data_IF_294739720225
#
_entry.id   IF_294739720225
#
_cell.length_a   1.000
_cell.length_b   1.000
_cell.length_c   1.000
_cell.angle_alpha   90.00
_cell.angle_beta   90.00
_cell.angle_gamma   90.00
#
_symmetry.space_group_name_H-M   'P 1'
#
loop_
_entity.id
_entity.type
_entity.pdbx_description
1 polymer ?
#
# COMPACT_ATOMS: atom_id res chain seq x y z
N UNK A 1 30.95 15.35 -56.66
CA UNK A 1 30.84 15.04 -55.18
C UNK A 1 29.11 15.37 -54.53
N UNK A 2 28.35 14.70 -54.20
CA UNK A 2 27.36 14.50 -54.12
C UNK A 2 26.91 14.43 -52.94
N UNK A 3 25.79 15.29 -51.76
CA UNK A 3 26.04 15.49 -50.54
C UNK A 3 24.67 14.88 -50.29
N UNK A 4 24.59 13.65 -49.87
CA UNK A 4 22.70 13.20 -49.07
C UNK A 4 22.72 13.31 -48.18
N UNK A 5 21.24 13.92 -48.13
CA UNK A 5 20.89 14.78 -46.53
C UNK A 5 20.36 13.63 -45.57
N UNK A 6 21.03 13.70 -44.39
CA UNK A 6 21.05 13.08 -43.24
C UNK A 6 18.86 13.55 -42.80
N UNK A 7 18.26 12.46 -43.05
CA UNK A 7 16.90 12.40 -42.67
C UNK A 7 17.08 11.99 -41.04
N UNK A 8 17.07 12.78 -40.18
CA UNK A 8 16.90 12.90 -38.72
C UNK A 8 15.07 12.55 -38.53
N UNK A 9 14.65 11.14 -38.48
CA UNK A 9 13.41 10.98 -38.19
C UNK A 9 13.96 10.01 -36.72
N UNK A 10 13.44 11.46 -36.14
CA UNK A 10 13.45 11.07 -34.43
C UNK A 10 12.09 10.18 -34.52
N UNK A 11 11.24 9.30 -33.60
CA UNK A 11 10.42 9.05 -33.70
C UNK A 11 9.98 9.74 -32.76
N UNK A 12 8.20 10.09 -33.25
CA UNK A 12 7.12 11.14 -32.22
C UNK A 12 6.54 10.15 -31.44
N UNK A 13 7.06 9.99 -30.12
CA UNK A 13 6.53 9.44 -29.27
C UNK A 13 4.62 9.75 -29.25
N UNK A 14 4.25 8.43 -29.79
CA UNK A 14 2.47 8.83 -29.57
C UNK A 14 1.94 9.81 -28.55
N UNK A 15 1.19 11.05 -28.82
CA UNK A 15 0.53 11.99 -27.94
C UNK A 15 -0.27 11.07 -26.94
N UNK A 16 -0.27 11.34 -26.02
CA UNK A 16 -1.04 10.67 -25.25
C UNK A 16 -2.30 11.36 -25.16
N UNK A 17 -3.55 10.73 -24.69
CA UNK A 17 -4.73 10.57 -25.02
C UNK A 17 -5.51 11.82 -23.89
N UNK A 18 -5.65 12.93 -24.38
CA UNK A 18 -5.99 14.00 -23.17
C UNK A 18 -7.39 13.14 -21.96
N UNK A 19 -7.26 14.13 -20.97
CA UNK A 19 -8.23 13.56 -19.78
C UNK A 19 -9.68 13.42 -20.38
N UNK A 20 -10.24 14.17 -21.19
CA UNK A 20 -11.48 14.16 -22.63
C UNK A 20 -11.47 13.28 -23.39
N UNK A 21 -10.73 12.23 -23.59
CA UNK A 21 -11.08 11.44 -24.45
C UNK A 21 -11.28 9.68 -23.95
N UNK A 22 -11.64 9.95 -22.69
CA UNK A 22 -11.72 8.66 -21.86
C UNK A 22 -13.63 8.26 -21.82
N UNK A 23 -13.84 7.18 -22.07
CA UNK A 23 -15.48 6.85 -21.94
C UNK A 23 -15.97 7.73 -20.25
N UNK A 24 -16.67 8.21 -20.94
CA UNK A 24 -17.84 8.75 -20.06
C UNK A 24 -17.97 8.08 -19.08
N UNK A 25 -17.99 6.70 -19.26
CA UNK A 25 -18.47 5.35 -18.03
C UNK A 25 -17.34 5.14 -17.05
N UNK A 26 -16.08 5.59 -17.74
CA UNK A 26 -14.84 5.62 -16.68
C UNK A 26 -14.77 6.66 -15.91
N UNK A 27 -15.22 7.78 -16.13
CA UNK A 27 -15.00 9.34 -15.49
C UNK A 27 -15.77 9.16 -14.29
N UNK A 28 -17.20 9.00 -14.44
CA UNK A 28 -18.13 8.59 -14.01
C UNK A 28 -18.33 7.60 -12.66
N UNK A 29 -17.21 6.94 -13.09
CA UNK A 29 -16.95 5.47 -12.11
C UNK A 29 -16.49 6.02 -11.25
N UNK A 30 -15.22 6.58 -11.69
CA UNK A 30 -13.74 7.17 -10.84
C UNK A 30 -14.49 7.90 -9.88
N UNK A 31 -15.21 9.45 -10.20
CA UNK A 31 -15.94 10.23 -9.48
C UNK A 31 -16.80 9.47 -8.41
N UNK A 32 -17.88 8.80 -8.84
CA UNK A 32 -18.40 7.75 -7.78
C UNK A 32 -17.83 7.07 -6.91
N UNK A 33 -16.91 6.35 -7.01
CA UNK A 33 -15.59 5.82 -6.20
C UNK A 33 -15.26 6.97 -5.30
N UNK A 34 -14.86 8.27 -6.01
CA UNK A 34 -14.32 9.33 -4.80
C UNK A 34 -15.41 9.79 -3.71
N UNK A 35 -16.62 9.90 -4.70
CA UNK A 35 -17.65 10.32 -3.92
C UNK A 35 -17.89 9.38 -2.48
N UNK A 36 -18.02 8.36 -3.16
CA UNK A 36 -18.27 7.24 -1.59
C UNK A 36 -17.12 6.87 -1.05
N UNK A 37 -15.80 6.73 -1.30
CA UNK A 37 -15.16 7.09 -0.71
C UNK A 37 -15.11 7.68 0.72
N UNK A 38 -14.85 9.42 0.01
CA UNK A 38 -15.08 10.38 0.59
C UNK A 38 -16.26 9.98 1.53
N UNK A 39 -17.50 9.69 1.80
CA UNK A 39 -18.40 9.78 2.08
C UNK A 39 -18.10 8.75 3.54
N UNK A 40 -17.95 7.59 3.19
CA UNK A 40 -17.44 6.41 4.34
C UNK A 40 -16.45 6.99 5.15
N UNK A 41 -15.37 7.49 4.44
CA UNK A 41 -14.80 8.21 5.60
C UNK A 41 -15.11 9.33 6.42
N UNK A 42 -15.79 10.02 5.84
CA UNK A 42 -16.90 10.94 7.23
C UNK A 42 -17.71 10.42 7.98
N UNK A 43 -18.46 9.38 7.50
CA UNK A 43 -19.05 8.37 8.71
C UNK A 43 -18.36 7.77 9.70
N UNK A 44 -17.16 7.06 8.85
CA UNK A 44 -16.05 6.34 10.13
C UNK A 44 -15.72 7.56 11.16
N UNK A 45 -15.20 8.43 10.36
CA UNK A 45 -14.82 9.43 11.48
C UNK A 45 -15.79 10.04 12.56
N UNK A 46 -16.67 10.09 11.92
CA UNK A 46 -17.85 10.59 13.40
C UNK A 46 -17.93 9.04 14.24
N UNK A 47 -18.07 8.17 13.93
CA UNK A 47 -18.18 7.06 14.82
C UNK A 47 -17.09 7.05 16.25
N UNK A 48 -15.90 6.47 15.04
CA UNK A 48 -14.45 6.61 15.97
C UNK A 48 -14.47 7.91 17.21
N UNK A 49 -15.25 9.31 16.44
CA UNK A 49 -15.13 10.45 17.93
C UNK A 49 -15.86 9.91 18.69
N UNK A 50 -17.38 8.92 18.28
CA UNK A 50 -18.02 8.74 19.08
C UNK A 50 -17.75 7.54 20.02
N UNK A 51 -16.87 6.75 19.58
CA UNK A 51 -16.28 5.67 20.92
C UNK A 51 -14.84 6.41 21.24
N UNK A 52 -14.76 7.41 21.21
CA UNK A 52 -13.37 7.90 21.61
C UNK A 52 -14.21 8.35 23.00
N UNK A 53 -15.11 9.09 22.70
CA UNK A 53 -15.97 10.34 23.79
C UNK A 53 -16.79 9.11 24.69
N UNK A 54 -17.13 7.99 24.48
CA UNK A 54 -17.77 6.52 24.70
C UNK A 54 -17.11 5.88 26.07
N UNK A 55 -15.73 5.62 25.50
CA UNK A 55 -14.92 4.88 26.13
C UNK A 55 -13.41 5.72 25.95
N UNK A 56 -13.03 6.95 26.79
CA UNK A 56 -11.79 7.65 26.95
C UNK A 56 -10.90 6.64 27.70
N UNK A 57 -9.40 6.77 27.11
CA UNK A 57 -8.37 6.43 27.57
C UNK A 57 -8.72 5.81 29.22
N UNK A 58 -9.22 6.93 29.99
CA UNK A 58 -8.61 6.54 31.67
C UNK A 58 -10.32 5.71 32.22
N UNK A 59 -11.39 5.57 31.05
CA UNK A 59 -12.34 4.30 31.75
C UNK A 59 -11.57 3.31 30.94
N UNK A 60 -11.90 3.13 29.78
CA UNK A 60 -10.67 2.06 29.13
C UNK A 60 -9.79 1.32 30.32
N UNK A 61 -8.79 2.36 30.85
CA UNK A 61 -7.86 1.38 32.00
C UNK A 61 -8.60 1.05 33.37
N UNK A 62 -9.26 1.46 33.41
CA UNK A 62 -10.08 1.08 34.56
C UNK A 62 -11.46 -0.04 34.54
N UNK A 63 -11.47 -0.21 33.16
CA UNK A 63 -12.83 -1.37 32.97
C UNK A 63 -12.19 -2.33 31.29
N UNK A 64 -11.80 -3.01 31.59
CA UNK A 64 -11.09 -4.06 30.90
C UNK A 64 -12.19 -4.80 29.54
N UNK A 65 -13.87 -4.73 30.18
CA UNK A 65 -14.88 -4.94 29.39
C UNK A 65 -14.88 -3.82 28.45
N UNK A 66 -15.18 -2.52 28.84
CA UNK A 66 -15.06 -1.51 27.62
C UNK A 66 -13.91 -1.37 26.91
N UNK A 67 -12.89 -1.85 27.33
CA UNK A 67 -11.51 -1.93 27.06
C UNK A 67 -11.40 -2.60 25.90
N UNK A 68 -11.93 -4.16 26.37
CA UNK A 68 -11.92 -4.56 25.06
C UNK A 68 -12.77 -4.39 23.99
N UNK A 69 -14.30 -4.33 24.35
CA UNK A 69 -15.22 -3.95 23.20
C UNK A 69 -15.01 -2.58 22.48
N UNK A 70 -14.29 -1.55 22.57
CA UNK A 70 -13.51 -0.57 22.30
C UNK A 70 -12.51 -1.01 21.31
N UNK A 71 -11.83 -1.87 21.47
CA UNK A 71 -10.51 -2.12 21.32
C UNK A 71 -11.21 -2.96 19.42
N UNK A 72 -11.99 -3.84 19.73
CA UNK A 72 -13.40 -4.58 18.67
C UNK A 72 -13.71 -3.00 17.70
N UNK A 73 -14.06 -2.35 18.13
CA UNK A 73 -14.69 -1.34 17.50
C UNK A 73 -14.11 -0.41 16.54
N UNK A 74 -12.87 -0.20 17.50
CA UNK A 74 -11.61 0.11 16.20
C UNK A 74 -11.05 -0.43 15.52
N UNK A 75 -10.71 -1.96 15.93
CA UNK A 75 -10.37 -2.45 14.78
C UNK A 75 -11.36 -2.78 13.92
N UNK A 76 -12.65 -2.57 13.59
CA UNK A 76 -13.40 -2.64 12.76
C UNK A 76 -13.68 -1.18 12.03
N UNK A 77 -13.26 -0.19 12.82
CA UNK A 77 -13.47 0.74 12.30
C UNK A 77 -12.05 1.17 10.89
N UNK A 78 -10.62 0.78 11.91
CA UNK A 78 -9.58 0.56 10.90
C UNK A 78 -9.59 -0.09 9.33
N UNK A 79 -10.53 -1.09 9.72
CA UNK A 79 -10.28 -2.27 8.55
C UNK A 79 -11.57 -1.44 7.35
N UNK A 80 -12.27 -0.76 7.50
CA UNK A 80 -13.38 -0.25 7.42
C UNK A 80 -12.44 1.09 6.83
N UNK A 81 -11.65 2.08 7.29
CA UNK A 81 -10.74 2.68 6.78
C UNK A 81 -9.97 2.56 5.35
N UNK A 82 -9.57 1.52 5.99
CA UNK A 82 -8.29 0.77 4.64
C UNK A 82 -8.98 0.66 3.49
N UNK A 83 -10.24 0.05 3.59
CA UNK A 83 -11.17 -0.09 2.66
C UNK A 83 -11.80 1.04 2.27
N UNK A 84 -11.87 2.02 2.86
CA UNK A 84 -12.53 2.87 1.76
C UNK A 84 -10.98 4.16 1.08
N UNK A 85 -9.34 4.31 1.86
CA UNK A 85 -8.78 4.31 1.12
C UNK A 85 -8.21 3.36 0.05
N UNK A 86 -8.34 1.83 0.05
CA UNK A 86 -7.99 1.18 -1.35
C UNK A 86 -9.28 1.53 -2.47
N UNK A 87 -10.20 1.87 -2.00
CA UNK A 87 -11.28 2.55 -2.80
C UNK A 87 -11.09 3.51 -3.27
N UNK A 88 -10.83 4.84 -2.91
CA UNK A 88 -10.24 5.80 -3.13
C UNK A 88 -8.68 5.79 -4.07
N UNK A 89 -8.25 4.88 -4.13
CA UNK A 89 -6.91 4.72 -5.03
C UNK A 89 -7.60 3.96 -6.01
N UNK A 90 -8.88 2.85 -6.31
CA UNK A 90 -8.92 2.18 -7.35
C UNK A 90 -8.91 3.01 -8.61
N UNK A 91 -9.71 4.66 -8.97
CA UNK A 91 -9.42 5.24 -10.31
C UNK A 91 -7.78 4.93 -10.44
N UNK A 92 -6.87 4.84 -9.73
CA UNK A 92 -5.46 4.82 -10.38
C UNK A 92 -5.13 3.36 -11.45
N UNK A 93 -6.06 2.49 -11.23
CA UNK A 93 -6.15 1.36 -12.35
C UNK A 93 -6.24 1.47 -13.22
N UNK A 94 -7.12 2.22 -13.44
CA UNK A 94 -7.86 2.76 -14.78
C UNK A 94 -7.26 4.04 -15.75
N UNK A 95 -6.50 4.95 -14.27
CA UNK A 95 -6.06 5.88 -15.16
C UNK A 95 -3.99 5.84 -15.14
N UNK A 96 -3.69 6.02 -16.35
CA UNK A 96 -2.10 6.27 -16.39
C UNK A 96 -1.48 7.78 -16.47
N UNK A 97 -2.36 8.69 -15.64
CA UNK A 97 -1.76 9.82 -15.21
C UNK A 97 -0.49 9.65 -14.22
N UNK A 98 0.55 10.37 -14.96
CA UNK A 98 2.05 9.99 -14.12
C UNK A 98 2.25 10.75 -13.07
N UNK A 99 2.77 10.11 -12.21
CA UNK A 99 3.04 10.70 -10.84
C UNK A 99 3.96 11.23 -10.44
N UNK A 100 3.24 12.42 -9.95
CA UNK A 100 4.76 13.63 -9.35
C UNK A 100 5.38 12.38 -8.41
N UNK A 101 6.85 13.34 -8.00
CA UNK A 101 7.58 12.74 -8.00
C UNK A 101 8.75 13.22 -7.16
N UNK A 102 9.07 13.19 -5.82
CA UNK A 102 10.33 13.89 -5.03
C UNK A 102 11.23 12.91 -5.00
N UNK A 103 12.42 13.80 -4.70
CA UNK A 103 13.84 13.63 -4.50
C UNK A 103 13.22 12.79 -2.41
N UNK A 104 13.73 11.72 -2.85
CA UNK A 104 13.31 10.84 -1.12
C UNK A 104 14.78 10.39 -0.56
N UNK A 105 15.24 10.11 0.71
CA UNK A 105 16.28 9.36 1.10
C UNK A 105 15.31 7.87 1.49
N UNK A 106 15.39 6.77 0.20
CA UNK A 106 14.68 5.79 0.39
C UNK A 106 14.90 4.79 1.42
N UNK A 107 15.86 5.11 1.88
CA UNK A 107 16.50 4.17 3.12
C UNK A 107 15.42 4.60 3.92
N UNK A 108 16.13 5.84 4.89
CA UNK A 108 15.77 5.90 5.80
C UNK A 108 14.31 6.62 5.86
N UNK A 109 13.19 6.72 4.47
CA UNK A 109 11.47 6.77 4.51
C UNK A 109 11.55 4.85 5.08
N UNK A 110 12.06 3.97 4.54
CA UNK A 110 11.46 2.47 4.30
C UNK A 110 11.92 1.95 5.65
N UNK A 111 12.94 2.27 6.60
CA UNK A 111 13.48 1.99 7.32
C UNK A 111 12.14 2.42 8.61
N UNK A 112 11.31 3.94 8.31
CA UNK A 112 10.76 4.42 9.01
C UNK A 112 9.43 3.64 9.51
N UNK A 113 9.26 3.65 7.94
CA UNK A 113 7.86 2.27 7.83
C UNK A 113 8.19 1.37 8.32
N UNK A 114 9.31 0.08 8.44
CA UNK A 114 9.57 -1.06 8.77
C UNK A 114 9.48 -0.87 10.87
N UNK A 115 10.16 0.12 11.33
CA UNK A 115 10.31 0.82 12.52
C UNK A 115 8.60 0.75 13.13
N UNK A 116 7.67 1.62 12.36
CA UNK A 116 6.17 1.82 12.72
C UNK A 116 5.49 0.33 12.55
N UNK A 117 5.86 -0.54 11.82
CA UNK A 117 5.00 -1.99 11.74
C UNK A 117 5.59 -3.00 12.58
N UNK A 118 6.63 -3.26 13.22
CA UNK A 118 7.47 -4.13 13.61
C UNK A 118 6.82 -4.52 15.11
N UNK A 119 6.69 -3.25 15.92
CA UNK A 119 5.97 -3.52 17.05
C UNK A 119 4.28 -4.44 16.69
N UNK A 120 3.67 -4.10 15.50
CA UNK A 120 2.52 -4.79 15.59
C UNK A 120 2.27 -6.13 14.96
N UNK A 121 3.92 -6.47 14.41
CA UNK A 121 3.85 -7.38 13.83
C UNK A 121 4.19 -8.57 14.66
N UNK A 122 5.42 -8.20 15.89
CA UNK A 122 5.20 -8.74 17.28
C UNK A 122 3.49 -9.44 17.42
N UNK A 123 2.97 -8.63 17.89
CA UNK A 123 1.75 -8.96 18.75
C UNK A 123 1.17 -10.19 17.37
N UNK A 124 1.56 -10.55 16.56
CA UNK A 124 1.13 -11.89 15.87
C UNK A 124 2.12 -12.67 15.82
N UNK A 125 3.07 -12.38 16.78
CA UNK A 125 4.37 -13.46 17.21
C UNK A 125 5.43 -13.61 15.99
N UNK A 126 5.19 -12.78 14.88
CA UNK A 126 6.09 -12.47 13.33
C UNK A 126 6.90 -11.53 13.37
N UNK A 127 8.15 -11.75 12.95
CA UNK A 127 9.15 -11.15 13.16
C UNK A 127 9.50 -10.08 12.23
N UNK A 128 9.61 -8.84 11.66
CA UNK A 128 9.87 -7.94 10.46
C UNK A 128 10.95 -7.78 10.83
N UNK A 129 11.96 -7.44 9.42
CA UNK A 129 13.39 -7.40 9.71
C UNK A 129 13.31 -6.40 8.45
N UNK A 130 14.13 -5.10 8.46
CA UNK A 130 14.50 -4.48 7.26
C UNK A 130 15.79 -4.73 7.06
N UNK A 131 16.31 -4.90 5.77
CA UNK A 131 17.68 -5.29 5.33
C UNK A 131 18.32 -4.06 4.16
N UNK A 132 19.03 -3.56 4.41
CA UNK A 132 19.97 -2.46 2.94
C UNK A 132 21.50 -2.43 3.48
N UNK A 133 22.28 -2.49 2.61
CA UNK A 133 23.59 -2.25 2.67
C UNK A 133 23.89 -0.74 2.86
N UNK A 134 22.99 0.11 2.22
CA UNK A 134 23.33 1.36 2.15
C UNK A 134 22.84 2.28 3.42
N UNK A 135 23.62 3.17 3.45
CA UNK A 135 22.87 3.83 5.01
C UNK A 135 21.83 4.93 4.27
N UNK A 136 22.19 5.57 3.47
CA UNK A 136 21.20 6.25 2.75
C UNK A 136 21.22 6.52 1.37
N UNK A 137 20.33 6.89 0.43
CA UNK A 137 20.02 6.35 -0.66
C UNK A 137 19.03 7.42 -1.55
N UNK A 138 19.14 8.37 -2.30
CA UNK A 138 17.94 9.22 -2.63
C UNK A 138 17.94 8.76 -4.32
N UNK A 139 16.11 8.48 -4.26
CA UNK A 139 15.50 8.45 -5.35
C UNK A 139 14.17 9.38 -5.77
N UNK A 140 13.75 9.36 -7.01
CA UNK A 140 12.95 10.45 -7.15
C UNK A 140 11.48 9.15 -7.13
N UNK A 141 11.05 9.32 -5.90
CA UNK A 141 9.43 8.58 -5.55
C UNK A 141 8.19 9.44 -5.26
N UNK A 142 6.79 9.06 -5.69
CA UNK A 142 5.62 9.54 -5.09
C UNK A 142 6.18 9.02 -3.85
N UNK A 143 5.92 9.49 -2.42
CA UNK A 143 5.81 8.87 -1.21
C UNK A 143 4.63 8.33 -0.84
N UNK A 144 3.35 9.04 -0.84
CA UNK A 144 2.44 8.88 -0.58
C UNK A 144 1.94 7.56 -1.53
N UNK A 145 1.90 7.42 -2.60
CA UNK A 145 1.43 6.34 -3.64
C UNK A 145 2.53 4.83 -2.98
N UNK A 146 3.52 4.83 -2.41
CA UNK A 146 4.38 4.08 -2.60
C UNK A 146 4.58 3.90 -1.13
N UNK A 147 4.12 4.42 -0.57
CA UNK A 147 3.90 4.38 0.77
C UNK A 147 2.18 2.85 1.41
N UNK A 148 1.51 3.39 0.23
CA UNK A 148 0.22 2.33 0.08
C UNK A 148 0.13 1.38 -0.32
N UNK A 149 1.73 1.22 -1.07
CA UNK A 149 2.38 0.09 -1.75
C UNK A 149 2.89 -0.83 -1.05
N UNK A 150 3.55 -0.09 -0.01
CA UNK A 150 4.06 -0.69 1.00
C UNK A 150 3.62 -1.21 2.41
N UNK A 151 2.35 -0.48 2.70
CA UNK A 151 1.63 -1.27 3.63
C UNK A 151 0.38 -1.71 3.10
N UNK A 152 0.24 -2.19 1.80
CA UNK A 152 -0.78 -3.73 1.51
C UNK A 152 0.73 -4.87 1.23
N UNK A 153 1.57 -5.17 0.65
CA UNK A 153 2.64 -5.73 1.14
C UNK A 153 2.95 -6.11 2.55
N UNK A 154 2.92 -5.42 3.17
CA UNK A 154 2.76 -5.83 4.87
C UNK A 154 2.05 -6.12 5.20
N UNK A 155 0.99 -5.52 5.07
CA UNK A 155 -0.54 -6.74 5.18
C UNK A 155 -0.43 -7.56 4.74
N UNK A 156 -0.57 -8.31 3.41
CA UNK A 156 -0.75 -9.32 2.95
C UNK A 156 0.78 -10.26 3.44
N UNK A 157 1.75 -9.68 4.11
CA UNK A 157 2.71 -10.54 4.50
C UNK A 157 2.26 -11.01 6.20
N UNK A 158 1.99 -10.28 6.64
CA UNK A 158 1.40 -10.05 8.48
C UNK A 158 0.25 -11.07 8.22
N UNK A 159 -0.76 -11.15 6.86
CA UNK A 159 -2.30 -12.22 7.07
C UNK A 159 -1.96 -13.38 6.59
N UNK A 160 -0.68 -13.77 5.55
CA UNK A 160 -0.60 -14.75 5.27
C UNK A 160 0.98 -15.57 5.95
N UNK A 161 1.77 -15.15 6.86
CA UNK A 161 2.41 -15.35 7.85
C UNK A 161 2.34 -16.27 8.80
N UNK A 162 2.28 -17.29 9.36
CA UNK A 162 1.89 -17.93 10.35
C UNK A 162 2.78 -17.68 11.40
N UNK A 163 2.17 -17.51 12.94
CA UNK A 163 2.41 -17.06 13.99
C UNK A 163 4.33 -18.08 14.06
N UNK A 164 5.74 -17.70 14.85
CA UNK A 164 6.60 -17.96 14.56
C UNK A 164 7.50 -17.73 13.54
N UNK A 165 6.69 -17.06 12.06
CA UNK A 165 7.24 -16.75 10.86
C UNK A 165 7.97 -15.17 10.80
N UNK A 166 8.77 -15.12 9.82
CA UNK A 166 9.33 -14.21 9.71
C UNK A 166 9.26 -13.13 8.52
N UNK A 167 8.98 -11.65 8.21
CA UNK A 167 8.54 -11.16 7.34
C UNK A 167 10.15 -10.46 7.17
N UNK A 168 10.61 -10.09 5.57
CA UNK A 168 12.36 -9.37 5.50
C UNK A 168 11.58 -8.68 4.59
N UNK A 169 11.83 -7.36 4.88
CA UNK A 169 12.16 -5.99 3.73
C UNK A 169 13.51 -5.48 3.38
N UNK A 170 13.39 -5.89 2.52
CA UNK A 170 15.46 -5.56 1.46
C UNK A 170 14.93 -4.56 0.49
N UNK A 171 15.79 -3.52 0.50
CA UNK A 171 16.16 -2.62 -0.22
C UNK A 171 17.95 -2.96 -0.87
N UNK A 172 17.54 -2.79 -2.47
CA UNK A 172 18.83 -2.79 -2.95
C UNK A 172 18.78 -2.38 -3.83
N UNK A 173 20.45 -1.79 -5.14
CA UNK A 173 20.47 -0.49 -5.66
C UNK A 173 21.15 -1.06 -6.80
N UNK A 174 20.44 -1.56 -8.31
CA UNK A 174 21.46 -2.68 -8.97
C UNK A 174 20.71 -1.71 -10.73
N UNK A 175 21.60 -2.58 -11.58
CA UNK A 175 21.12 -1.82 -12.72
C UNK A 175 20.49 -0.60 -13.04
N UNK A 176 20.90 0.19 -12.53
CA UNK A 176 20.11 1.50 -12.64
C UNK A 176 18.49 1.09 -11.99
N UNK A 177 18.13 0.36 -10.83
CA UNK A 177 17.07 0.19 -10.24
C UNK A 177 17.53 0.20 -9.08
N UNK A 178 16.01 1.00 -8.17
CA UNK A 178 15.86 0.25 -6.61
C UNK A 178 14.90 -0.63 -6.49
N UNK A 179 16.02 -1.41 -6.19
CA UNK A 179 14.37 -3.01 -5.39
C UNK A 179 14.21 -3.22 -4.74
N UNK A 180 12.85 -2.85 -3.93
CA UNK A 180 12.40 -2.97 -3.09
C UNK A 180 11.45 -3.94 -3.07
N UNK A 181 12.18 -4.79 -1.78
CA UNK A 181 11.04 -6.50 -2.16
C UNK A 181 10.95 -6.52 -0.48
N UNK A 182 9.50 -7.15 -0.34
CA UNK A 182 8.90 -7.71 0.76
C UNK A 182 8.66 -9.17 0.43
N UNK A 183 9.46 -9.95 1.15
CA UNK A 183 9.53 -11.39 1.61
C UNK A 183 9.33 -11.98 2.94
N UNK A 184 7.90 -13.17 2.88
CA UNK A 184 7.49 -13.76 4.03
C UNK A 184 7.72 -15.30 3.80
N UNK A 185 7.31 -16.26 4.93
CA UNK A 185 7.44 -17.26 5.10
C UNK A 185 6.22 -17.98 5.33
N UNK A 186 5.49 -17.35 4.92
CA UNK A 186 4.13 -17.21 4.51
C UNK A 186 3.30 -19.02 3.57
N UNK A 187 2.16 -19.44 3.35
CA UNK A 187 1.77 -20.04 3.36
C UNK A 187 1.88 -20.39 1.45
N UNK A 188 2.70 -18.76 0.73
CA UNK A 188 2.69 -18.54 -0.12
C UNK A 188 1.44 -18.70 -1.29
N UNK A 189 1.49 -18.75 -2.24
CA UNK A 189 0.91 -18.99 -3.42
C UNK A 189 0.41 -20.18 -4.37
N UNK A 190 -0.55 -20.76 -4.49
CA UNK A 190 -0.78 -22.17 -5.31
C UNK A 190 -0.79 -21.78 -6.86
N UNK A 191 0.76 -22.52 -7.48
CA UNK A 191 0.90 -21.82 -9.34
C UNK A 191 -0.38 -21.83 -9.89
N UNK A 192 -2.16 -22.29 -9.70
CA UNK A 192 -2.84 -22.11 -10.37
C UNK A 192 -3.22 -20.62 -10.13
N UNK A 193 -3.17 -19.95 -9.25
CA UNK A 193 -3.84 -19.01 -8.63
C UNK A 193 -2.73 -17.53 -9.13
N UNK A 194 -1.54 -18.13 -9.43
CA UNK A 194 -0.33 -16.89 -9.50
C UNK A 194 -1.18 -15.89 -10.89
N UNK A 195 -1.77 -16.26 -11.59
CA UNK A 195 -2.37 -15.84 -12.66
C UNK A 195 -3.12 -14.53 -12.38
N UNK A 196 -4.20 -14.79 -11.58
CA UNK A 196 -5.30 -14.61 -10.69
C UNK A 196 -5.23 -13.31 -9.49
N UNK A 197 -4.31 -13.28 -9.29
CA UNK A 197 -3.64 -12.54 -7.51
C UNK A 197 -3.67 -11.02 -8.19
N UNK A 198 -3.47 -11.10 -9.22
CA UNK A 198 -3.50 -9.42 -9.97
C UNK A 198 -5.05 -9.06 -10.32
N UNK A 199 -6.09 -10.02 -10.95
CA UNK A 199 -6.93 -9.60 -11.47
C UNK A 199 -8.48 -10.10 -10.35
N UNK A 200 -7.71 -10.34 -9.51
CA UNK A 200 -9.18 -11.17 -8.54
C UNK A 200 -10.27 -9.76 -8.28
N UNK A 201 -9.50 -9.02 -8.49
CA UNK A 201 -10.94 -7.59 -8.56
C UNK A 201 -11.87 -7.56 -9.59
N UNK A 202 -11.90 -8.14 -10.55
CA UNK A 202 -12.66 -8.05 -12.10
C UNK A 202 -13.66 -9.47 -11.69
N UNK A 203 -13.29 -10.60 -10.64
CA UNK A 203 -14.10 -11.75 -10.80
C UNK A 203 -14.87 -11.79 -8.90
N UNK A 204 -16.26 -11.13 -9.28
CA UNK A 204 -16.89 -11.24 -7.87
C UNK A 204 -17.30 -12.36 -7.31
N UNK A 205 -17.27 -13.59 -7.82
CA UNK A 205 -17.23 -14.53 -7.89
C UNK A 205 -16.48 -15.20 -6.42
N UNK A 206 -14.83 -14.47 -7.16
CA UNK A 206 -13.91 -14.94 -6.35
C UNK A 206 -13.87 -14.16 -4.93
N UNK A 207 -14.21 -13.04 -5.07
CA UNK A 207 -14.14 -11.78 -4.12
C UNK A 207 -14.82 -12.73 -2.62
N UNK A 208 -16.08 -13.93 -2.64
CA UNK A 208 -16.71 -14.38 -1.90
C UNK A 208 -15.61 -15.78 -1.13
N UNK A 209 -14.20 -16.02 -1.83
CA UNK A 209 -13.51 -17.22 -1.60
C UNK A 209 -12.22 -16.37 -0.86
N UNK A 210 -12.09 -15.03 -0.92
CA UNK A 210 -10.97 -14.21 -0.58
C UNK A 210 -10.71 -14.51 1.22
N UNK A 211 -9.98 -14.48 1.93
CA UNK A 211 -9.86 -14.43 2.79
C UNK A 211 -10.22 -13.43 3.76
N UNK A 212 -10.09 -12.14 3.39
CA UNK A 212 -10.95 -10.96 3.50
C UNK A 212 -9.94 -9.29 2.49
N UNK A 213 -10.79 -8.41 2.38
CA UNK A 213 -10.40 -7.37 1.38
C UNK A 213 -10.86 -7.29 0.19
N UNK A 214 -11.04 -6.37 -0.77
CA UNK A 214 -11.22 -6.53 -2.01
C UNK A 214 -10.39 -7.11 -3.00
N UNK A 215 -9.53 -7.52 -2.82
CA UNK A 215 -8.50 -8.17 -3.74
C UNK A 215 -7.49 -6.50 -4.74
N UNK A 216 -7.99 -5.80 -3.62
CA UNK A 216 -7.29 -4.83 -5.08
C UNK A 216 -5.79 -4.20 -4.42
N UNK A 217 -4.90 -4.60 -3.18
CA UNK A 217 -4.11 -4.76 -3.06
C UNK A 217 -2.52 -4.76 -3.53
N UNK A 218 -2.68 -5.73 -4.67
CA UNK A 218 -1.28 -5.97 -5.39
C UNK A 218 -1.57 -5.64 -6.92
N UNK A 219 -2.80 -5.33 -7.33
CA UNK A 219 -3.14 -4.88 -8.38
C UNK A 219 -2.69 -3.41 -8.54
N UNK A 220 -3.35 -2.56 -7.54
CA UNK A 220 -2.60 -0.77 -6.94
C UNK A 220 -1.15 -0.90 -6.71
N UNK A 221 -0.35 -2.31 -6.28
CA UNK A 221 0.86 -2.22 -6.02
C UNK A 221 1.80 -2.39 -7.00
N UNK A 222 1.19 -2.99 -8.31
CA UNK A 222 1.76 -3.10 -9.85
C UNK A 222 1.54 -1.90 -10.17
N UNK A 223 0.36 -1.33 -9.89
CA UNK A 223 -0.32 0.06 -11.00
C UNK A 223 0.79 0.79 -10.38
N UNK A 224 1.01 1.17 -9.21
CA UNK A 224 2.10 2.38 -8.58
C UNK A 224 3.25 2.33 -9.32
N UNK A 225 3.53 0.67 -9.14
CA UNK A 225 5.58 0.82 -9.85
C UNK A 225 5.53 1.06 -10.71
N UNK A 226 4.00 0.90 -12.31
CA UNK A 226 3.79 1.23 -13.04
C UNK A 226 4.31 2.55 -13.43
N UNK A 227 3.53 3.38 -12.75
CA UNK A 227 3.09 4.76 -12.33
C UNK A 227 4.56 5.27 -11.95
N UNK A 228 5.57 4.80 -11.51
CA UNK A 228 6.72 5.22 -10.91
C UNK A 228 7.78 5.07 -12.31
N UNK A 229 7.32 4.49 -13.42
CA UNK A 229 8.17 3.96 -14.58
C UNK A 229 8.90 2.26 -14.38
N UNK A 230 8.75 1.97 -13.19
CA UNK A 230 9.01 0.54 -12.88
C UNK A 230 7.96 -0.91 -13.31
N UNK A 231 8.45 -1.75 -12.08
CA UNK A 231 7.46 -2.65 -12.27
C UNK A 231 7.46 -3.68 -11.10
N UNK A 232 6.33 -4.54 -10.98
CA UNK A 232 6.48 -5.47 -9.74
C UNK A 232 6.72 -6.97 -10.25
N UNK A 233 7.29 -7.86 -9.60
CA UNK A 233 7.31 -9.13 -9.83
C UNK A 233 7.11 -9.70 -8.19
N UNK A 234 6.74 -11.15 -8.85
CA UNK A 234 6.29 -11.57 -7.83
C UNK A 234 6.74 -12.98 -8.16
N UNK A 235 7.20 -13.07 -6.92
CA UNK A 235 7.95 -15.16 -6.84
C UNK A 235 7.44 -15.68 -5.62
N UNK A 236 6.62 -16.79 -6.09
CA UNK A 236 5.90 -17.40 -4.88
C UNK A 236 5.85 -18.84 -5.08
N UNK A 237 6.13 -19.54 -3.90
CA UNK A 237 5.99 -21.35 -4.32
C UNK A 237 4.79 -21.87 -2.79
N UNK A 238 3.83 -22.25 -2.49
CA UNK A 238 2.58 -22.76 -1.85
C UNK A 238 3.85 -23.71 -0.59
N UNK A 239 3.59 -23.25 0.46
CA UNK A 239 4.48 -23.93 1.21
C UNK A 239 5.73 -23.17 1.46
N UNK A 240 6.32 -22.26 0.59
CA UNK A 240 7.72 -21.72 0.71
C UNK A 240 7.51 -19.78 1.07
N UNK A 241 6.48 -19.18 1.46
CA UNK A 241 6.37 -18.11 1.01
C UNK A 241 6.52 -17.33 0.07
N UNK A 242 6.26 -15.66 0.46
CA UNK A 242 6.26 -15.23 -0.84
C UNK A 242 6.82 -13.90 -1.11
N UNK A 243 7.66 -13.71 -2.33
CA UNK A 243 8.26 -12.49 -2.66
C UNK A 243 7.52 -11.39 -3.33
N UNK A 244 7.53 -10.25 -3.17
CA UNK A 244 6.94 -9.11 -4.13
C UNK A 244 7.71 -8.29 -4.21
N UNK A 245 8.39 -7.91 -5.49
CA UNK A 245 9.54 -7.10 -5.76
C UNK A 245 9.05 -6.06 -6.06
N UNK A 246 8.94 -4.49 -5.87
CA UNK A 246 8.94 -3.60 -6.74
C UNK A 246 10.57 -2.82 -7.27
N UNK A 247 10.62 -2.90 -8.79
CA UNK A 247 11.99 -2.37 -9.16
C UNK A 247 11.20 -1.15 -9.91
N UNK A 248 12.11 -0.13 -9.48
CA UNK A 248 11.51 1.18 -9.38
C UNK A 248 12.82 1.82 -10.16
N UNK A 249 12.83 3.12 -11.07
CA UNK A 249 14.06 3.74 -11.84
C UNK A 249 14.84 4.32 -10.48
N UNK A 250 16.18 4.34 -10.66
CA UNK A 250 16.90 4.63 -9.86
C UNK A 250 17.58 5.50 -10.32
N UNK A 251 17.31 7.27 -10.43
CA UNK A 251 16.75 8.82 -10.84
C UNK A 251 16.41 9.37 -9.81
N UNK A 252 16.60 10.56 -9.51
CA UNK A 252 16.51 11.72 -9.92
C UNK A 252 15.59 12.64 -10.08
N UNK A 253 14.66 13.33 -9.10
CA UNK A 253 13.58 13.88 -10.03
C UNK A 253 14.19 15.58 -10.25
N UNK A 254 14.47 15.69 -11.72
CA UNK A 254 15.05 17.30 -12.20
C UNK A 254 14.24 18.23 -12.09
N UNK A 255 12.95 18.52 -11.62
CA UNK A 255 12.10 19.27 -11.03
C UNK A 255 11.59 18.87 -9.23
N UNK A 256 12.07 19.76 -8.83
CA UNK A 256 11.48 19.20 -7.73
C UNK A 256 9.84 20.38 -7.27
N UNK A 257 9.19 19.83 -7.78
CA UNK A 257 7.81 19.95 -7.13
C UNK A 257 7.42 19.72 -5.52
N UNK A 258 7.45 20.63 -4.84
CA UNK A 258 6.48 20.46 -3.71
C UNK A 258 5.15 19.75 -3.67
N UNK A 259 5.34 18.53 -3.62
CA UNK A 259 3.69 17.81 -3.20
C UNK A 259 3.01 18.31 -2.06
N UNK A 260 1.97 18.75 -1.98
CA UNK A 260 1.12 18.51 -0.83
C UNK A 260 0.90 17.37 -0.26
N UNK A 261 1.71 16.92 1.11
CA UNK A 261 1.59 15.38 1.51
C UNK A 261 -0.23 15.71 1.93
N UNK A 262 -0.80 14.75 1.37
CA UNK A 262 -1.98 14.20 1.82
C UNK A 262 -1.98 13.56 2.68
N UNK A 263 -2.17 14.01 3.32
CA UNK A 263 -2.63 12.76 4.84
C UNK A 263 -3.52 11.82 4.11
N UNK A 264 -3.45 10.68 3.66
CA UNK A 264 -4.33 9.69 3.27
C UNK A 264 -5.03 8.76 4.77
N UNK A 265 -4.76 8.97 5.86
CA UNK A 265 -4.73 8.70 6.94
C UNK A 265 -5.84 9.14 7.66
N UNK A 266 -6.45 10.30 7.53
CA UNK A 266 -7.10 11.58 8.20
C UNK A 266 -6.62 11.80 9.29
N UNK A 267 -5.36 11.81 10.06
CA UNK A 267 -4.57 12.03 10.96
C UNK A 267 -4.19 10.74 12.17
N UNK A 268 -4.62 9.60 11.77
CA UNK A 268 -4.57 8.24 12.53
C UNK A 268 -3.45 7.46 12.02
N UNK A 269 -2.79 6.80 12.63
CA UNK A 269 -1.59 6.32 12.88
C UNK A 269 -1.64 5.54 11.54
N UNK A 270 -0.35 5.67 10.74
CA UNK A 270 -0.46 5.34 9.04
C UNK A 270 -0.49 3.41 9.00
N UNK A 271 0.42 3.23 10.33
CA UNK A 271 1.01 1.48 10.28
C UNK A 271 -1.09 0.37 10.63
N UNK A 272 -1.50 1.25 11.71
CA UNK A 272 -3.04 0.41 12.53
C UNK A 272 -3.88 0.54 10.94
N UNK A 273 -3.75 1.71 9.85
CA UNK A 273 -4.72 1.61 9.26
C UNK A 273 -3.93 0.91 7.95
N UNK A 274 -3.00 0.62 7.56
CA UNK A 274 -2.48 -0.06 6.86
C UNK A 274 -2.54 -1.72 6.91
N UNK A 275 -1.94 -2.34 8.07
CA UNK A 275 -2.22 -3.63 8.47
C UNK A 275 -3.40 -4.17 8.62
N UNK A 276 -4.05 -3.38 9.23
CA UNK A 276 -5.84 -3.50 10.16
C UNK A 276 -6.49 -4.98 9.81
N UNK A 277 -6.26 -5.63 8.46
CA UNK A 277 -6.92 -6.35 7.74
C UNK A 277 -6.08 -7.56 8.41
N UNK A 278 -4.93 -7.73 9.02
CA UNK A 278 -3.98 -8.61 9.53
C UNK A 278 -3.68 -8.23 10.78
N UNK A 279 -4.16 -7.50 12.08
CA UNK A 279 -3.98 -7.28 13.05
C UNK A 279 -5.36 -8.13 14.12
N UNK A 280 -4.78 -8.71 15.31
CA UNK A 280 -5.04 -9.15 16.33
C UNK A 280 -6.26 -7.92 17.10
N UNK A 281 -7.28 -8.29 17.64
CA UNK A 281 -7.60 -7.23 17.89
C UNK A 281 -7.06 -6.66 19.42
N UNK A 282 -6.22 -6.83 20.41
CA UNK A 282 -5.27 -6.57 21.03
C UNK A 282 -4.19 -6.03 20.75
N UNK A 283 -4.37 -5.37 19.39
CA UNK A 283 -3.82 -4.38 18.70
C UNK A 283 -4.50 -3.37 18.63
N UNK A 284 -5.39 -2.92 19.46
CA UNK A 284 -6.63 -1.95 19.49
C UNK A 284 -6.48 -1.46 21.11
N UNK A 285 -6.21 -2.50 21.68
CA UNK A 285 -6.05 -2.44 23.23
C UNK A 285 -5.72 -1.05 23.77
N UNK A 286 -5.96 -0.39 25.05
CA UNK A 286 -5.56 0.87 25.44
C UNK A 286 -4.11 1.07 25.09
N UNK A 287 -3.63 0.08 26.40
CA UNK A 287 -1.90 -0.39 26.45
C UNK A 287 -0.97 -0.23 25.55
N UNK A 288 -1.60 0.06 24.11
CA UNK A 288 -0.96 -0.28 22.71
C UNK A 288 -1.47 0.73 21.81
N UNK A 289 -2.27 1.79 22.79
CA UNK A 289 -2.65 3.06 21.67
C UNK A 289 -1.72 4.29 21.92
N UNK A 290 -0.79 4.17 22.93
CA UNK A 290 -0.02 5.60 23.27
C UNK A 290 1.34 5.00 22.72
N UNK A 291 1.59 4.08 22.47
CA UNK A 291 2.92 3.96 21.77
C UNK A 291 3.08 4.49 20.53
#
# INVERSE_FOLDING_TARGET
MIETPRNNHTPKQPARPDRHDRPLEVQLLNEVLLHVSAQLRTALGGMHIAVSRLAPPERRDADAVLDRDAALLNRNYYALLRLSNNLSNAPMLLDDTPLVKENTDVVAWLDGLCRQAAPLFALRNVTLTFQCSAARHGAAINRVCLEQAVWNLLSNALKFTPEGGAVTVSLRFERRQVLLAVADTGCGIPAGNMETVFDGYLHPERLAVLPSGLGLGLPLCRRIAEGHGGRLVLDSREGHGTTVTLALPDALAEDVVEDVAFDYTGGFQPALVGLADGLPFEAFLQKHSDE
#
